data_IF_458690295100
#
_entry.id   IF_458690295100
#
_cell.length_a   1.000
_cell.length_b   1.000
_cell.length_c   1.000
_cell.angle_alpha   90.00
_cell.angle_beta   90.00
_cell.angle_gamma   90.00
#
_symmetry.space_group_name_H-M   'P 1'
#
loop_
_entity.id
_entity.type
_entity.pdbx_description
1 polymer ?
#
# COMPACT_ATOMS: atom_id res chain seq x y z
N UNK A 1 4.01 -26.04 -12.52
CA UNK A 1 4.19 -24.72 -13.10
C UNK A 1 5.95 -24.32 -11.59
N UNK A 2 6.61 -24.48 -12.50
CA UNK A 2 8.00 -23.84 -11.79
C UNK A 2 7.81 -22.41 -11.64
N UNK A 3 7.93 -21.46 -10.40
CA UNK A 3 8.17 -20.25 -10.00
C UNK A 3 9.32 -20.26 -10.82
N UNK A 4 10.01 -19.17 -11.83
CA UNK A 4 11.18 -18.87 -11.91
C UNK A 4 12.13 -18.12 -10.86
N UNK A 5 13.20 -18.78 -10.84
CA UNK A 5 13.97 -18.91 -9.27
C UNK A 5 14.55 -17.17 -9.05
N UNK A 6 13.92 -16.54 -10.08
CA UNK A 6 14.18 -14.74 -9.90
C UNK A 6 12.41 -14.21 -9.51
N UNK A 7 11.85 -14.86 -9.14
CA UNK A 7 10.40 -14.42 -8.95
C UNK A 7 10.29 -14.46 -7.25
N UNK A 8 9.19 -13.14 -6.87
CA UNK A 8 8.48 -13.61 -5.63
C UNK A 8 7.90 -14.72 -5.60
N UNK A 9 8.48 -15.20 -3.96
CA UNK A 9 7.23 -16.32 -3.98
C UNK A 9 7.61 -17.04 -2.82
N UNK A 10 6.45 -17.66 -2.00
CA UNK A 10 6.80 -18.67 -0.66
C UNK A 10 8.10 -19.99 -0.77
N UNK A 11 8.60 -19.78 0.37
CA UNK A 11 9.78 -20.97 0.03
C UNK A 11 9.43 -22.37 0.23
N UNK A 12 8.56 -22.72 0.17
CA UNK A 12 7.78 -23.76 0.35
C UNK A 12 6.02 -23.66 0.18
N UNK A 13 5.27 -24.94 -0.67
CA UNK A 13 4.38 -25.11 0.32
C UNK A 13 3.46 -25.19 1.72
N UNK A 14 4.27 -25.54 2.06
CA UNK A 14 4.08 -25.52 3.93
C UNK A 14 3.75 -24.34 4.36
N UNK A 15 5.19 -23.41 3.87
CA UNK A 15 4.70 -21.65 4.49
C UNK A 15 4.17 -20.96 3.58
N UNK A 16 3.82 -21.41 2.68
CA UNK A 16 2.34 -20.78 1.40
C UNK A 16 1.02 -21.05 2.21
N UNK A 17 1.07 -22.59 2.32
CA UNK A 17 -0.56 -22.83 3.12
C UNK A 17 -0.62 -22.41 4.24
N UNK A 18 -0.13 -22.09 5.40
CA UNK A 18 0.69 -21.57 6.66
C UNK A 18 0.06 -20.14 6.33
N UNK A 19 0.41 -19.11 5.58
CA UNK A 19 -0.01 -18.11 5.43
C UNK A 19 -1.20 -18.03 4.69
N UNK A 20 -1.99 -18.96 3.94
CA UNK A 20 -3.22 -18.64 3.43
C UNK A 20 -3.84 -18.72 4.52
N UNK A 21 -3.77 -19.78 5.66
CA UNK A 21 -4.63 -19.95 6.73
C UNK A 21 -4.64 -18.99 7.63
N UNK A 22 -3.97 -18.22 7.82
CA UNK A 22 -3.83 -16.98 8.58
C UNK A 22 -4.44 -15.72 7.83
N UNK A 23 -3.89 -15.82 6.39
CA UNK A 23 -4.76 -14.65 5.97
C UNK A 23 -6.94 -14.69 5.95
N UNK A 24 -7.24 -16.31 5.95
CA UNK A 24 -8.39 -16.50 5.98
C UNK A 24 -9.11 -16.29 7.19
N UNK A 25 -8.60 -16.38 8.46
CA UNK A 25 -8.64 -16.45 9.90
C UNK A 25 -8.64 -14.66 9.62
N UNK A 26 -7.69 -13.36 9.37
CA UNK A 26 -7.71 -12.49 9.50
C UNK A 26 -8.47 -11.56 8.90
N UNK A 27 -9.06 -12.11 7.28
CA UNK A 27 -10.43 -11.73 6.58
C UNK A 27 -11.63 -11.55 7.02
N UNK A 28 -11.36 -13.06 7.94
CA UNK A 28 -12.58 -13.29 8.34
C UNK A 28 -13.30 -12.60 9.78
N UNK A 29 -11.88 -11.75 10.42
CA UNK A 29 -11.95 -10.65 11.29
C UNK A 29 -11.90 -9.12 11.11
N UNK A 30 -11.48 -8.97 10.14
CA UNK A 30 -10.84 -7.74 9.99
C UNK A 30 -12.26 -7.27 8.51
N UNK A 31 -12.41 -7.70 7.64
CA UNK A 31 -13.82 -7.60 6.24
C UNK A 31 -15.02 -7.24 7.44
N UNK A 32 -15.51 -6.42 7.61
CA UNK A 32 -16.46 -5.72 8.08
C UNK A 32 -17.54 -5.23 7.18
N UNK A 33 -17.10 -5.90 5.85
CA UNK A 33 -18.55 -5.54 4.59
C UNK A 33 -18.04 -6.66 4.05
N UNK A 34 -19.52 -7.06 2.91
CA UNK A 34 -19.15 -8.43 2.10
C UNK A 34 -17.90 -8.03 0.99
N UNK A 35 -16.95 -9.01 0.88
CA UNK A 35 -16.21 -8.73 -0.20
C UNK A 35 -15.78 -10.15 -0.86
N UNK A 36 -16.07 -9.93 -2.20
CA UNK A 36 -15.61 -11.37 -3.59
C UNK A 36 -14.26 -10.77 -3.95
N UNK A 37 -13.61 -12.05 -4.13
CA UNK A 37 -12.34 -12.60 -3.88
C UNK A 37 -12.11 -12.70 -5.60
N UNK A 38 -11.62 -12.33 -6.44
CA UNK A 38 -11.07 -13.12 -7.48
C UNK A 38 -9.57 -13.31 -8.34
N UNK A 39 -9.25 -13.87 -9.02
CA UNK A 39 -7.86 -13.60 -9.34
C UNK A 39 -7.55 -13.37 -10.94
N UNK A 40 -7.00 -12.22 -10.79
CA UNK A 40 -6.84 -11.75 -12.07
C UNK A 40 -5.53 -12.10 -13.31
N UNK A 41 -5.63 -12.60 -14.31
CA UNK A 41 -4.04 -12.91 -15.08
C UNK A 41 -3.64 -11.92 -15.33
N UNK A 42 -2.66 -11.62 -15.00
CA UNK A 42 -1.32 -10.38 -16.24
C UNK A 42 -0.27 -11.05 -16.69
N UNK A 43 0.47 -9.76 -17.22
CA UNK A 43 1.47 -10.86 -17.85
C UNK A 43 2.67 -11.49 -17.02
N UNK A 44 3.09 -11.08 -15.66
CA UNK A 44 3.24 -10.85 -14.99
C UNK A 44 2.99 -11.77 -14.06
N UNK A 45 2.66 -12.19 -13.52
CA UNK A 45 1.69 -13.53 -13.01
C UNK A 45 -0.20 -13.40 -12.72
N UNK A 46 -0.56 -13.83 -11.78
CA UNK A 46 -2.01 -13.87 -11.08
C UNK A 46 -2.41 -13.09 -9.98
N UNK A 47 -2.91 -11.94 -10.42
CA UNK A 47 -2.87 -10.61 -9.31
C UNK A 47 -4.30 -11.20 -8.36
N UNK A 48 -4.73 -11.40 -6.88
CA UNK A 48 -5.58 -11.44 -6.22
C UNK A 48 -6.29 -10.29 -6.19
N UNK A 49 -7.71 -9.82 -5.95
CA UNK A 49 -8.37 -8.76 -5.87
C UNK A 49 -9.72 -8.89 -4.85
N UNK A 50 -9.42 -7.92 -4.28
CA UNK A 50 -10.62 -7.84 -3.18
C UNK A 50 -11.70 -7.00 -3.40
N UNK A 51 -13.01 -7.43 -3.53
CA UNK A 51 -13.67 -6.30 -4.12
C UNK A 51 -15.22 -6.18 -3.47
N UNK A 52 -14.84 -4.63 -2.75
CA UNK A 52 -16.12 -4.43 -1.76
C UNK A 52 -16.87 -3.55 -2.33
N UNK A 53 -18.38 -3.13 -2.25
CA UNK A 53 -19.44 -2.27 -2.58
C UNK A 53 -19.75 -2.54 -3.57
N UNK A 54 -20.24 -1.64 -4.48
CA UNK A 54 -21.56 -1.32 -5.30
C UNK A 54 -20.49 -1.52 -6.67
N UNK A 55 -21.09 -2.08 -7.20
CA UNK A 55 -20.94 -2.22 -8.78
C UNK A 55 -20.39 -0.87 -9.61
N UNK A 56 -19.43 -0.86 -10.09
CA UNK A 56 -19.06 0.37 -11.24
C UNK A 56 -18.08 0.04 -11.98
N UNK A 57 -17.18 1.18 -12.48
CA UNK A 57 -16.34 1.68 -13.30
C UNK A 57 -15.25 2.15 -12.95
N UNK A 58 -15.48 3.14 -11.65
CA UNK A 58 -14.76 4.13 -11.15
C UNK A 58 -14.29 3.73 -9.58
N UNK A 59 -13.32 2.35 -9.15
CA UNK A 59 -12.88 2.40 -8.09
C UNK A 59 -12.04 2.68 -7.43
N UNK A 60 -12.33 3.06 -6.02
CA UNK A 60 -10.89 2.68 -4.97
C UNK A 60 -10.17 1.66 -5.30
N UNK A 61 -9.00 1.75 -5.63
CA UNK A 61 -7.58 0.59 -6.15
C UNK A 61 -6.55 0.64 -4.73
N UNK A 62 -6.94 0.45 -3.83
CA UNK A 62 -5.95 -0.33 -2.58
C UNK A 62 -4.81 -1.03 -2.88
N UNK A 63 -3.58 0.00 -2.69
CA UNK A 63 -2.20 -0.61 -2.96
C UNK A 63 -1.27 -0.77 -1.47
N UNK A 64 -1.31 -1.98 -1.19
CA UNK A 64 0.05 -2.00 0.24
C UNK A 64 0.82 -1.41 0.17
N UNK A 65 1.46 -1.29 1.35
CA UNK A 65 3.03 -1.17 1.56
C UNK A 65 3.64 -2.57 1.46
N UNK A 66 5.20 -2.40 1.33
CA UNK A 66 6.04 -3.41 1.80
C UNK A 66 6.37 -4.57 2.55
N UNK A 67 5.50 -5.52 2.26
CA UNK A 67 5.48 -6.60 3.49
C UNK A 67 3.41 -7.01 3.42
N UNK A 68 3.55 -5.78 3.43
CA UNK A 68 1.54 -5.92 3.39
C UNK A 68 0.61 -6.49 1.94
N UNK A 69 -0.42 -6.68 2.50
CA UNK A 69 -1.35 -7.20 1.20
C UNK A 69 -2.58 -6.23 1.37
N UNK A 70 -4.19 -7.18 0.84
CA UNK A 70 -5.37 -5.78 0.81
C UNK A 70 -5.87 -6.15 1.91
N UNK A 71 -5.24 -6.68 3.27
CA UNK A 71 -6.08 -6.67 4.78
C UNK A 71 -4.93 -5.30 5.23
N UNK A 72 -4.36 -5.18 5.08
CA UNK A 72 -3.69 -3.52 5.57
C UNK A 72 -4.72 -2.50 5.43
N UNK A 73 -5.63 -2.53 4.72
CA UNK A 73 -6.41 -1.82 3.95
C UNK A 73 -7.96 -1.99 4.60
N UNK A 74 -7.67 -2.54 5.82
CA UNK A 74 -9.24 -3.28 6.46
C UNK A 74 -9.78 -2.09 6.83
N UNK A 75 -9.23 -0.69 7.70
CA UNK A 75 -9.95 0.11 8.71
C UNK A 75 -10.85 1.00 7.55
N UNK A 76 -10.14 0.85 6.33
CA UNK A 76 -10.87 1.72 5.40
C UNK A 76 -11.79 1.38 4.07
N UNK A 77 -11.86 0.17 3.77
CA UNK A 77 -12.73 -0.64 3.20
C UNK A 77 -14.53 -0.31 3.22
N UNK A 78 -14.63 -0.68 4.82
CA UNK A 78 -16.27 -0.40 4.92
C UNK A 78 -16.44 1.34 4.79
N UNK A 79 -15.69 2.10 4.86
CA UNK A 79 -16.19 3.60 4.78
C UNK A 79 -15.65 3.81 3.35
N UNK A 80 -15.32 3.21 2.25
CA UNK A 80 -14.65 3.49 0.91
C UNK A 80 -15.96 3.34 0.10
N UNK A 81 -16.09 1.88 0.20
CA UNK A 81 -17.09 0.89 0.00
C UNK A 81 -18.35 0.69 0.04
N UNK A 82 -18.78 2.19 1.14
CA UNK A 82 -20.30 2.48 1.38
C UNK A 82 -20.44 4.02 0.29
N UNK A 83 -19.51 4.24 -0.77
CA UNK A 83 -19.20 5.40 -2.08
C UNK A 83 -19.02 4.74 -3.22
N UNK A 84 -18.30 4.12 -3.56
CA UNK A 84 -17.82 3.49 -4.81
C UNK A 84 -17.09 1.98 -4.85
N UNK A 85 -16.98 2.03 -5.45
CA UNK A 85 -16.75 0.10 -6.15
C UNK A 85 -14.74 0.15 -5.27
N UNK A 86 -14.80 -0.89 -4.19
CA UNK A 86 -13.25 -0.77 -4.00
C UNK A 86 -12.46 -1.65 -4.66
N UNK A 87 -11.51 -2.14 -4.68
CA UNK A 87 -10.68 -3.08 -5.35
C UNK A 87 -9.42 -2.86 -4.30
N UNK A 88 -9.31 -3.80 -3.34
CA UNK A 88 -8.36 -4.49 -2.38
C UNK A 88 -7.19 -5.04 -2.91
N UNK A 89 -6.32 -5.07 -3.15
CA UNK A 89 -5.51 -5.65 -4.27
C UNK A 89 -4.15 -6.61 -3.14
N UNK A 90 -3.62 -7.25 -3.42
CA UNK A 90 -2.49 -8.29 -3.04
C UNK A 90 -1.76 -8.06 -4.16
N UNK A 91 -1.27 -7.04 -3.64
CA UNK A 91 0.50 -6.45 -4.88
C UNK A 91 1.02 -7.70 -5.25
N UNK A 92 0.91 -7.73 -6.40
CA UNK A 92 2.05 -8.96 -6.88
C UNK A 92 3.75 -9.02 -6.24
N UNK A 93 4.36 -9.74 -5.99
CA UNK A 93 5.59 -9.69 -5.56
C UNK A 93 5.18 -9.72 -3.80
N UNK A 94 4.35 -10.02 -2.98
CA UNK A 94 4.13 -9.50 -1.67
C UNK A 94 3.32 -10.32 -1.19
N UNK A 95 3.70 -10.82 0.53
CA UNK A 95 3.05 -11.60 0.59
C UNK A 95 1.67 -11.61 0.55
N UNK A 96 1.04 -12.69 -0.17
CA UNK A 96 -0.70 -13.00 -0.10
C UNK A 96 -1.40 -13.92 -1.00
N UNK A 97 -2.36 -13.36 -1.78
CA UNK A 97 -2.69 -14.73 -2.83
C UNK A 97 -2.48 -14.32 -4.14
N UNK A 98 -1.59 -13.48 -4.32
CA UNK A 98 -1.04 -13.44 -5.28
C UNK A 98 0.06 -13.92 -5.93
N UNK A 99 0.53 -14.44 -6.91
CA UNK A 99 1.29 -15.24 -7.45
C UNK A 99 2.18 -14.62 -8.77
N UNK A 100 3.37 -14.47 -8.24
CA UNK A 100 4.37 -13.68 -9.65
C UNK A 100 4.96 -15.20 -10.43
N UNK A 101 4.96 -14.93 -12.01
CA UNK A 101 5.58 -16.08 -12.56
C UNK A 101 6.42 -15.42 -13.35
N UNK A 102 6.42 -14.08 -13.29
CA UNK A 102 8.23 -13.16 -13.98
C UNK A 102 8.80 -12.21 -12.69
N UNK A 103 9.87 -11.91 -13.34
CA UNK A 103 10.62 -11.01 -12.42
C UNK A 103 9.94 -9.66 -12.26
N UNK A 104 9.98 -9.18 -11.20
CA UNK A 104 9.31 -7.68 -11.06
C UNK A 104 10.74 -6.66 -10.73
N UNK A 105 11.54 -6.77 -11.65
CA UNK A 105 12.71 -6.17 -11.26
C UNK A 105 13.35 -4.57 -11.20
N UNK A 106 12.08 -3.71 -12.25
CA UNK A 106 12.16 -2.60 -11.83
C UNK A 106 10.54 -1.95 -11.87
N UNK A 107 10.24 -0.66 -11.90
CA UNK A 107 9.44 0.16 -11.64
C UNK A 107 8.27 0.05 -12.70
N UNK A 108 8.48 0.03 -14.30
CA UNK A 108 8.07 -0.48 -15.12
C UNK A 108 6.86 -2.32 -15.13
N UNK A 109 7.55 -2.92 -14.80
CA UNK A 109 6.78 -4.46 -14.39
C UNK A 109 6.24 -4.03 -12.91
N UNK A 110 6.51 -3.57 -12.32
CA UNK A 110 5.70 -3.36 -10.86
C UNK A 110 4.54 -2.00 -11.45
N UNK A 111 4.40 -1.15 -12.19
CA UNK A 111 3.73 -0.60 -12.78
C UNK A 111 2.39 -1.28 -13.65
N UNK A 112 3.00 -1.55 -14.54
CA UNK A 112 2.57 -2.86 -15.37
C UNK A 112 1.42 -3.15 -15.00
N UNK A 113 1.62 -4.32 -13.98
CA UNK A 113 0.70 -5.33 -13.64
C UNK A 113 -0.63 -4.67 -12.67
N UNK A 114 -0.10 -3.32 -12.09
CA UNK A 114 -1.59 -2.66 -11.98
C UNK A 114 -2.82 -2.23 -13.21
N UNK A 115 -2.27 -1.88 -13.83
CA UNK A 115 -2.80 -1.37 -15.69
C UNK A 115 -3.12 -2.67 -15.66
N UNK A 116 -2.72 -3.47 -16.13
CA UNK A 116 -3.55 -4.48 -16.55
C UNK A 116 -4.81 -4.86 -15.91
N UNK A 117 -4.24 -4.90 -13.95
CA UNK A 117 -6.00 -5.36 -13.49
C UNK A 117 -6.72 -4.53 -14.02
N UNK A 118 -6.64 -3.15 -13.77
CA UNK A 118 -7.90 -2.19 -14.59
C UNK A 118 -8.43 -2.68 -15.63
N UNK A 119 -7.37 -2.61 -16.31
CA UNK A 119 -8.43 -3.52 -18.03
C UNK A 119 -9.24 -4.21 -17.33
N UNK A 120 -8.23 -5.84 -16.72
CA UNK A 120 -9.61 -6.87 -16.35
C UNK A 120 -10.80 -6.66 -16.06
N UNK A 121 -10.45 -5.35 -14.97
CA UNK A 121 -11.45 -5.48 -13.82
C UNK A 121 -12.90 -4.42 -14.79
N UNK A 122 -12.22 -3.55 -16.31
CA UNK A 122 -13.06 -2.83 -16.65
C UNK A 122 -13.67 -1.64 -15.88
N UNK A 123 -11.99 -1.40 -14.88
CA UNK A 123 -11.84 -0.14 -14.53
C UNK A 123 -11.54 1.26 -15.57
N UNK A 124 -12.32 2.19 -15.57
CA UNK A 124 -12.53 3.64 -17.05
C UNK A 124 -11.37 4.63 -16.27
N UNK A 125 -11.61 4.93 -14.52
CA UNK A 125 -11.10 6.30 -13.74
C UNK A 125 -10.88 5.92 -12.32
N UNK A 126 -9.85 4.81 -12.26
CA UNK A 126 -9.45 4.58 -10.81
C UNK A 126 -9.05 5.59 -10.30
N UNK A 127 -9.09 5.84 -8.88
CA UNK A 127 -8.62 6.45 -7.97
C UNK A 127 -7.85 5.28 -7.01
N UNK A 128 -6.37 5.64 -7.55
CA UNK A 128 -5.26 4.74 -6.59
C UNK A 128 -4.40 5.14 -5.27
N UNK A 129 -4.99 4.69 -4.27
CA UNK A 129 -4.92 5.03 -2.63
C UNK A 129 -3.59 3.67 -2.33
N UNK A 130 -2.09 4.26 -2.32
CA UNK A 130 -1.20 3.41 -2.23
C UNK A 130 -0.51 4.16 -0.98
N UNK A 131 0.23 3.18 -0.07
CA UNK A 131 0.92 3.41 1.11
C UNK A 131 2.47 3.07 0.77
N UNK A 132 3.56 3.51 1.14
CA UNK A 132 4.44 3.26 1.16
C UNK A 132 5.25 3.01 -0.05
N UNK A 133 5.59 1.77 -0.48
CA UNK A 133 5.95 0.83 -1.57
C UNK A 133 4.76 0.98 -2.63
N UNK A 134 3.31 0.50 -2.02
CA UNK A 134 2.03 0.88 -3.02
C UNK A 134 2.08 2.17 -3.08
N UNK A 135 2.76 3.41 -2.86
CA UNK A 135 2.58 4.21 -3.25
C UNK A 135 3.41 4.68 -4.16
N UNK A 136 4.30 4.08 -4.18
CA UNK A 136 5.19 4.30 -5.43
C UNK A 136 4.81 3.38 -6.81
N UNK A 137 4.14 2.36 -6.78
CA UNK A 137 3.56 1.73 -7.25
C UNK A 137 2.58 2.41 -7.95
N UNK A 138 2.09 2.60 -7.50
CA UNK A 138 0.42 3.91 -7.69
C UNK A 138 1.25 5.22 -9.10
N UNK A 139 2.56 5.37 -8.53
CA UNK A 139 3.20 6.41 -9.67
C UNK A 139 4.06 5.01 -10.47
N UNK A 140 4.33 4.44 -10.46
CA UNK A 140 4.70 3.03 -11.55
C UNK A 140 3.76 3.06 -12.33
N UNK A 141 2.22 2.56 -12.17
CA UNK A 141 1.56 2.68 -12.59
C UNK A 141 0.63 3.67 -13.30
N UNK A 142 0.63 4.86 -12.98
CA UNK A 142 0.19 6.05 -13.72
C UNK A 142 1.07 6.43 -15.11
N UNK A 143 2.42 5.91 -14.61
CA UNK A 143 4.19 6.16 -16.03
C UNK A 143 3.41 4.82 -17.25
N UNK A 144 2.67 4.03 -16.96
CA UNK A 144 2.22 2.54 -17.78
C UNK A 144 1.21 2.89 -17.81
N UNK A 145 -0.12 3.82 -17.85
CA UNK A 145 -1.09 4.11 -18.13
C UNK A 145 -1.37 4.79 -19.41
N UNK A 146 -1.32 4.13 -20.46
CA UNK A 146 -2.10 4.83 -21.49
C UNK A 146 -3.34 4.91 -22.33
N UNK A 147 -4.48 4.28 -21.48
CA UNK A 147 -5.71 4.71 -21.69
C UNK A 147 -6.37 5.58 -20.54
N UNK A 148 -5.68 6.31 -19.98
CA UNK A 148 -6.41 7.31 -18.83
C UNK A 148 -7.27 6.24 -18.06
N UNK A 149 -6.90 5.45 -17.53
CA UNK A 149 -7.55 4.78 -16.75
C UNK A 149 -7.41 5.02 -15.13
N UNK A 150 -6.42 5.55 -14.72
CA UNK A 150 -5.99 6.40 -13.54
C UNK A 150 -6.65 7.95 -13.48
N UNK A 151 -7.65 8.23 -12.74
CA UNK A 151 -8.27 9.67 -12.82
C UNK A 151 -7.30 10.35 -11.59
N UNK A 152 -6.97 9.88 -10.62
CA UNK A 152 -6.43 10.34 -9.23
C UNK A 152 -5.41 9.29 -8.19
N UNK A 153 -4.65 10.34 -7.63
CA UNK A 153 -3.78 9.45 -6.74
C UNK A 153 -4.17 10.07 -5.20
N UNK A 154 -4.44 8.89 -4.23
CA UNK A 154 -4.00 9.56 -2.67
C UNK A 154 -2.56 8.52 -2.46
N UNK A 155 -1.34 9.25 -2.31
CA UNK A 155 -0.27 8.47 -1.37
C UNK A 155 -0.02 8.90 -0.23
N UNK A 156 -0.18 8.00 0.49
CA UNK A 156 -0.04 7.61 1.65
C UNK A 156 1.30 7.25 2.30
N UNK A 157 2.27 8.35 2.78
CA UNK A 157 3.85 8.43 3.21
C UNK A 157 4.51 7.43 2.17
N UNK A 158 4.41 8.13 1.13
CA UNK A 158 5.29 6.80 0.05
C UNK A 158 6.39 6.60 -0.14
N UNK A 159 7.18 6.20 -0.62
CA UNK A 159 8.09 5.70 -1.37
C UNK A 159 8.35 6.10 -2.47
N UNK A 160 9.83 6.45 -2.44
CA UNK A 160 10.80 7.33 -3.86
C UNK A 160 10.55 8.20 -3.17
N UNK A 161 10.49 9.23 -2.58
CA UNK A 161 10.95 10.62 -2.50
C UNK A 161 11.84 10.96 -1.09
N UNK A 162 12.46 10.25 -1.07
CA UNK A 162 14.27 9.93 -0.67
C UNK A 162 14.80 8.48 -0.04
N UNK A 163 15.60 8.36 -0.23
CA UNK A 163 16.41 7.24 -0.20
C UNK A 163 16.26 6.74 1.90
N UNK A 164 16.23 5.10 0.92
CA UNK A 164 15.74 4.44 1.92
C UNK A 164 17.09 4.14 2.99
N UNK A 165 16.84 4.98 4.13
CA UNK A 165 17.78 5.90 5.28
C UNK A 165 17.93 4.53 6.43
N UNK A 166 19.28 5.04 7.00
CA UNK A 166 19.17 4.28 8.27
C UNK A 166 18.17 3.85 9.07
N UNK A 167 17.58 5.39 9.30
CA UNK A 167 16.55 5.66 10.85
C UNK A 167 15.56 4.69 10.02
N UNK A 168 15.15 4.37 9.22
CA UNK A 168 13.97 3.82 8.20
C UNK A 168 14.36 1.83 8.85
N UNK A 169 15.90 1.66 8.61
CA UNK A 169 15.87 0.51 8.68
C UNK A 169 16.43 0.28 10.07
N UNK A 170 16.49 1.39 11.11
CA UNK A 170 16.41 0.79 12.23
C UNK A 170 14.67 1.30 12.93
N UNK A 171 13.86 1.98 12.55
CA UNK A 171 12.39 1.70 12.48
C UNK A 171 11.75 0.25 12.67
N UNK A 172 12.10 -0.39 11.03
CA UNK A 172 11.99 -1.98 10.76
C UNK A 172 12.44 -3.37 11.46
N UNK A 173 13.62 -2.58 12.06
CA UNK A 173 14.48 -3.87 13.04
C UNK A 173 13.65 -3.64 14.42
N UNK A 174 13.74 -2.07 15.24
CA UNK A 174 13.17 -1.99 16.21
C UNK A 174 11.06 -2.63 16.16
N UNK A 175 10.91 -2.61 15.34
CA UNK A 175 9.25 -2.64 15.20
C UNK A 175 9.36 -4.33 15.29
N UNK A 176 9.71 -4.79 14.24
CA UNK A 176 10.28 -6.46 14.39
C UNK A 176 10.27 -7.06 15.61
N UNK A 177 11.43 -6.75 16.21
CA UNK A 177 11.35 -6.65 17.63
C UNK A 177 10.45 -6.99 18.55
N UNK A 178 10.30 -5.28 18.53
CA UNK A 178 8.39 -5.76 19.48
C UNK A 178 7.62 -5.87 19.04
N UNK A 179 7.65 -6.64 18.01
CA UNK A 179 6.33 -7.26 17.58
C UNK A 179 6.48 -8.62 18.48
N UNK A 180 7.31 -9.20 19.06
CA UNK A 180 7.68 -10.20 19.45
C UNK A 180 7.36 -10.07 21.47
N UNK A 181 7.46 -8.82 21.50
CA UNK A 181 7.06 -8.22 23.29
C UNK A 181 5.56 -8.68 23.72
N UNK A 182 5.02 -8.90 25.07
CA UNK A 182 3.69 -8.58 25.50
C UNK A 182 3.20 -7.85 25.01
N UNK A 183 1.83 -7.62 25.12
CA UNK A 183 1.05 -6.60 24.84
C UNK A 183 1.18 -5.43 25.70
N UNK A 184 1.46 -5.51 26.66
CA UNK A 184 2.13 -3.86 27.51
C UNK A 184 3.30 -3.17 27.18
N UNK A 185 4.09 -3.91 26.79
CA UNK A 185 5.25 -3.79 26.29
C UNK A 185 5.38 -3.09 24.63
N UNK A 186 4.72 -4.31 23.75
CA UNK A 186 4.24 -4.01 22.94
C UNK A 186 3.78 -2.36 22.52
N UNK A 187 2.29 -2.24 23.41
CA UNK A 187 2.02 -0.82 23.17
C UNK A 187 2.65 0.41 23.46
N UNK A 188 3.88 -0.11 24.53
CA UNK A 188 4.68 1.07 24.49
C UNK A 188 5.73 1.37 24.21
N UNK A 189 6.04 0.23 23.22
CA UNK A 189 7.01 0.41 22.03
C UNK A 189 6.44 0.97 20.35
N UNK A 190 4.96 0.75 20.37
CA UNK A 190 4.47 1.39 19.73
C UNK A 190 4.21 2.96 19.33
N UNK A 191 3.88 3.47 21.17
CA UNK A 191 3.55 4.66 20.90
C UNK A 191 5.20 5.52 20.75
N UNK A 192 6.23 4.57 21.60
CA UNK A 192 7.57 5.62 20.92
C UNK A 192 8.28 5.04 19.75
N UNK A 193 8.06 4.05 18.74
CA UNK A 193 8.01 4.26 17.85
C UNK A 193 7.44 4.87 16.65
N UNK A 194 6.46 5.09 17.16
CA UNK A 194 5.37 6.18 16.16
C UNK A 194 5.01 4.63 15.26
N UNK A 195 4.63 3.98 15.96
CA UNK A 195 4.27 2.93 14.84
C UNK A 195 2.96 1.91 14.95
N UNK A 196 1.93 2.39 14.71
CA UNK A 196 0.70 2.04 14.61
C UNK A 196 0.50 0.08 14.13
N UNK A 197 1.35 -0.17 13.63
CA UNK A 197 1.15 -1.69 13.40
C UNK A 197 1.65 -2.45 14.14
N UNK A 198 2.26 -2.20 15.16
CA UNK A 198 2.29 -2.74 16.31
C UNK A 198 0.95 -3.24 17.21
N UNK A 199 0.04 -2.52 16.99
CA UNK A 199 -0.98 -2.60 18.07
C UNK A 199 -1.78 -3.65 16.98
N UNK A 200 -1.57 -4.02 15.73
CA UNK A 200 -2.84 -4.77 14.80
C UNK A 200 -2.03 -6.21 15.10
N UNK A 201 -2.91 -7.25 15.85
CA UNK A 201 -2.47 -8.66 16.39
C UNK A 201 -2.95 -9.46 15.43
N UNK A 202 -3.95 -9.34 14.31
CA UNK A 202 -4.06 -9.67 13.34
C UNK A 202 -3.17 -9.67 12.05
N UNK A 203 -2.42 -8.36 11.78
CA UNK A 203 -1.10 -8.07 10.72
C UNK A 203 -0.01 -8.56 11.19
N UNK A 204 0.39 -8.64 12.70
CA UNK A 204 1.44 -9.05 13.19
C UNK A 204 1.32 -10.62 13.29
N UNK A 205 0.22 -11.02 13.51
CA UNK A 205 0.12 -12.80 13.12
C UNK A 205 0.41 -12.97 11.58
N UNK A 206 -0.01 -12.18 10.99
CA UNK A 206 -0.16 -12.49 9.15
C UNK A 206 1.92 -11.84 8.62
N UNK A 207 2.14 -11.01 9.32
CA UNK A 207 3.77 -10.62 8.92
C UNK A 207 4.27 -12.40 9.51
N UNK A 208 3.86 -12.65 10.67
CA UNK A 208 4.88 -13.71 11.15
C UNK A 208 4.85 -15.14 10.35
N UNK A 209 3.36 -15.55 9.93
CA UNK A 209 3.16 -16.05 9.12
C UNK A 209 3.94 -16.30 7.63
N UNK A 210 3.98 -15.02 7.02
CA UNK A 210 4.66 -14.56 6.19
C UNK A 210 6.12 -14.58 6.04
N UNK A 211 6.51 -14.57 6.81
CA UNK A 211 8.25 -15.00 6.76
C UNK A 211 8.96 -15.95 6.18
N UNK A 212 7.93 -16.82 5.60
CA UNK A 212 8.24 -17.80 4.80
C UNK A 212 8.49 -17.18 3.19
N UNK A 213 7.79 -16.11 2.83
CA UNK A 213 8.10 -15.55 1.26
C UNK A 213 9.46 -15.05 1.47
N UNK A 214 9.90 -14.79 -0.19
CA UNK A 214 10.90 -14.53 -0.28
C UNK A 214 10.50 -13.16 -1.07
N UNK A 215 10.69 -11.82 -0.97
CA UNK A 215 10.29 -10.71 -1.56
C UNK A 215 11.97 -10.55 -2.60
N UNK A 216 11.49 -10.65 -3.73
CA UNK A 216 12.45 -10.18 -4.84
C UNK A 216 11.88 -8.93 -6.04
N UNK A 217 11.79 -7.47 -4.95
CA UNK A 217 10.78 -6.55 -5.11
C UNK A 217 12.47 -5.61 -5.49
N UNK A 218 12.30 -4.41 -6.63
CA UNK A 218 13.67 -3.37 -6.48
C UNK A 218 13.18 -2.66 -5.70
N UNK A 219 14.35 -1.92 -5.09
CA UNK A 219 13.91 -0.66 -3.81
C UNK A 219 13.85 0.55 -5.11
N UNK A 220 12.53 0.83 -4.35
CA UNK A 220 12.18 2.02 -4.71
C UNK A 220 13.09 3.08 -5.24
N UNK A 221 13.87 3.60 -6.46
CA UNK A 221 14.45 5.21 -6.12
C UNK A 221 14.06 5.91 -6.00
N UNK A 222 14.69 7.44 -5.53
CA UNK A 222 14.35 8.44 -5.76
C UNK A 222 13.68 9.07 -6.76
N UNK A 223 12.57 9.33 -7.33
CA UNK A 223 12.09 10.11 -8.42
C UNK A 223 12.91 11.54 -8.25
N UNK A 224 13.25 11.93 -9.59
CA UNK A 224 13.51 13.08 -9.80
C UNK A 224 12.12 14.17 -9.81
N UNK A 225 12.67 15.46 -9.79
CA UNK A 225 11.92 16.78 -9.83
C UNK A 225 10.82 16.86 -11.21
N UNK A 226 11.64 16.48 -12.62
CA UNK A 226 10.74 16.31 -13.39
C UNK A 226 9.89 14.87 -13.37
N UNK A 227 9.65 14.09 -13.08
CA UNK A 227 9.27 12.88 -12.88
C UNK A 227 8.27 12.93 -12.14
N UNK A 228 8.43 13.83 -10.95
CA UNK A 228 7.15 14.57 -9.66
C UNK A 228 6.10 15.40 -10.27
N UNK A 229 6.83 16.55 -10.91
CA UNK A 229 6.33 17.83 -12.12
C UNK A 229 5.49 16.95 -13.26
N UNK A 230 5.90 15.48 -13.86
CA UNK A 230 5.08 14.89 -14.98
C UNK A 230 3.78 14.23 -14.67
N UNK A 231 3.42 14.65 -13.34
CA UNK A 231 2.30 13.59 -12.48
C UNK A 231 0.99 15.24 -12.65
N UNK A 232 -0.13 14.54 -14.08
CA UNK A 232 -0.81 15.52 -14.38
C UNK A 232 -2.03 15.51 -13.36
N UNK A 233 -2.55 14.30 -12.71
CA UNK A 233 -3.58 14.18 -12.34
C UNK A 233 -3.82 13.87 -11.08
N UNK A 234 -4.99 14.61 -10.61
CA UNK A 234 -5.16 15.21 -9.14
C UNK A 234 -4.44 13.99 -7.96
N UNK A 235 -3.71 14.71 -7.54
CA UNK A 235 -2.99 14.09 -6.66
C UNK A 235 -2.68 14.58 -5.09
N UNK A 236 -2.97 13.49 -4.20
CA UNK A 236 -2.65 14.14 -2.85
C UNK A 236 -2.10 13.43 -1.83
N UNK A 237 -1.27 14.46 -1.26
CA UNK A 237 0.17 13.61 -0.57
C UNK A 237 0.37 13.67 0.76
N UNK A 238 -0.38 12.55 1.44
CA UNK A 238 -0.28 12.61 3.08
C UNK A 238 1.07 12.02 3.60
N UNK A 239 1.66 12.62 4.25
CA UNK A 239 2.91 12.62 5.28
C UNK A 239 2.74 12.56 6.20
N UNK A 240 3.22 11.08 7.40
CA UNK A 240 3.38 11.35 8.77
C UNK A 240 4.48 12.38 9.19
N UNK A 241 3.98 13.45 10.29
CA UNK A 241 4.93 14.05 10.72
C UNK A 241 6.03 13.72 11.36
N UNK A 242 5.94 12.06 11.99
CA UNK A 242 7.06 11.68 12.55
C UNK A 242 7.43 10.44 11.00
N UNK A 243 7.42 10.51 10.37
CA UNK A 243 7.89 9.35 9.79
C UNK A 243 9.22 9.09 9.63
N UNK A 244 9.47 7.76 9.28
CA UNK A 244 10.57 7.18 9.64
C UNK A 244 11.02 6.75 8.38
N UNK A 245 10.66 6.86 7.08
CA UNK A 245 10.92 6.98 6.10
C UNK A 245 11.73 8.16 5.44
N UNK A 246 11.14 9.24 5.28
CA UNK A 246 12.24 10.53 5.42
C UNK A 246 11.92 11.74 6.02
N UNK A 247 12.53 12.61 5.70
CA UNK A 247 12.53 13.75 6.44
C UNK A 247 11.22 14.58 5.92
N UNK A 248 10.38 14.42 6.86
CA UNK A 248 8.67 15.03 6.47
C UNK A 248 8.68 16.19 5.67
N UNK A 249 9.31 17.31 6.67
CA UNK A 249 9.45 19.00 6.14
C UNK A 249 10.16 18.93 4.78
N UNK A 250 11.34 18.28 4.49
CA UNK A 250 11.84 18.46 3.28
C UNK A 250 11.69 18.04 2.37
N UNK A 251 10.48 16.85 1.91
CA UNK A 251 9.84 16.37 1.34
C UNK A 251 8.63 17.22 0.98
N UNK A 252 7.94 17.40 2.04
CA UNK A 252 6.64 18.16 1.83
C UNK A 252 6.51 19.91 0.81
N UNK A 253 7.85 20.28 1.17
CA UNK A 253 8.56 21.51 1.00
C UNK A 253 8.58 21.44 -1.11
N UNK A 254 10.05 20.25 -1.28
CA UNK A 254 10.08 19.82 -2.56
C UNK A 254 9.04 19.84 -3.31
N UNK A 255 8.23 19.23 -3.29
CA UNK A 255 6.88 18.38 -3.72
C UNK A 255 5.78 19.78 -3.76
N UNK A 256 6.04 20.48 -2.94
CA UNK A 256 5.12 21.93 -3.01
C UNK A 256 5.90 22.96 -3.98
N UNK A 257 6.83 22.80 -4.33
CA UNK A 257 8.07 23.28 -5.02
C UNK A 257 8.08 22.78 -6.62
N UNK A 258 7.97 21.44 -6.48
CA UNK A 258 7.98 20.62 -7.82
C UNK A 258 6.82 20.65 -8.82
N UNK A 259 5.73 20.11 -7.63
CA UNK A 259 4.54 19.81 -8.10
C UNK A 259 3.38 20.70 -7.55
N UNK A 260 3.39 21.90 -7.55
CA UNK A 260 2.00 22.97 -6.95
C UNK A 260 1.33 22.53 -7.02
N UNK A 261 0.23 21.62 -8.31
CA UNK A 261 -1.23 21.30 -8.10
C UNK A 261 -1.45 19.94 -7.00
N UNK A 262 -0.17 19.67 -5.98
CA UNK A 262 -0.83 18.32 -5.79
C UNK A 262 -1.46 18.93 -4.36
N UNK A 263 -2.03 18.38 -3.79
CA UNK A 263 -2.75 18.85 -2.17
C UNK A 263 -1.67 18.13 -1.13
N UNK A 264 -0.56 18.72 -0.32
CA UNK A 264 0.17 18.33 0.30
C UNK A 264 -0.06 18.47 1.71
N UNK A 265 -0.34 17.07 2.64
CA UNK A 265 -0.68 17.60 3.94
C UNK A 265 0.24 17.25 4.69
N UNK A 266 0.74 17.06 5.92
CA UNK A 266 1.81 16.30 7.17
C UNK A 266 0.60 16.59 8.25
N UNK A 267 0.30 15.31 8.58
CA UNK A 267 -0.04 14.57 9.30
C UNK A 267 0.03 14.66 10.82
N UNK A 268 -0.14 15.64 11.73
CA UNK A 268 0.50 15.95 12.77
C UNK A 268 0.19 14.15 13.92
N UNK A 269 1.68 13.75 14.90
CA UNK A 269 1.32 12.90 15.80
C UNK A 269 1.16 11.45 14.42
N UNK A 270 1.30 11.46 13.59
CA UNK A 270 1.84 10.11 13.05
C UNK A 270 2.74 9.91 12.36
N UNK A 271 3.28 8.54 12.35
CA UNK A 271 4.35 8.01 11.64
C UNK A 271 4.14 7.55 10.34
N UNK A 272 4.97 6.41 9.76
CA UNK A 272 4.80 5.94 8.66
C UNK A 272 3.48 4.84 8.75
N UNK A 273 3.35 4.46 9.74
CA UNK A 273 2.35 3.22 9.67
C UNK A 273 0.59 4.10 9.68
N UNK A 274 1.12 5.25 8.96
CA UNK A 274 -0.44 6.66 9.14
C UNK A 274 -1.56 5.82 8.75
N UNK A 275 -1.56 4.96 7.79
CA UNK A 275 -3.10 4.10 7.25
C UNK A 275 -3.74 3.42 8.82
N UNK A 276 -3.19 3.03 9.50
CA UNK A 276 -3.07 2.49 11.07
C UNK A 276 -3.41 3.26 11.88
N UNK A 277 -3.06 4.88 11.56
CA UNK A 277 -2.98 5.92 13.00
C UNK A 277 -4.13 6.78 12.78
N UNK A 278 -4.23 6.74 11.45
CA UNK A 278 -5.51 8.01 11.36
C UNK A 278 -6.15 7.47 10.11
N UNK A 279 -7.13 6.18 10.20
CA UNK A 279 -7.67 5.81 8.98
C UNK A 279 -9.22 6.45 9.00
N UNK A 280 -9.50 7.22 9.69
CA UNK A 280 -10.72 8.24 9.06
C UNK A 280 -10.08 9.25 8.60
N UNK A 281 -8.68 10.02 8.93
CA UNK A 281 -8.45 10.41 8.17
C UNK A 281 -7.87 10.65 6.65
N UNK A 282 -7.32 9.16 6.55
CA UNK A 282 -7.15 8.96 5.07
C UNK A 282 -8.63 8.85 4.33
N UNK A 283 -9.67 7.84 4.96
CA UNK A 283 -10.89 7.81 4.59
C UNK A 283 -11.37 9.08 3.95
N UNK A 284 -11.59 10.21 4.90
CA UNK A 284 -11.65 11.55 4.21
C UNK A 284 -11.06 12.03 3.25
N UNK A 285 -10.25 11.97 2.98
CA UNK A 285 -8.80 12.75 1.91
C UNK A 285 -8.90 12.04 0.47
N UNK A 286 -9.28 10.50 1.16
CA UNK A 286 -10.02 9.85 -0.39
C UNK A 286 -11.13 10.27 -0.68
N UNK A 287 -12.17 10.61 -0.09
CA UNK A 287 -13.45 10.79 -0.32
C UNK A 287 -13.49 12.64 -0.91
N UNK A 288 -12.07 13.29 -0.71
CA UNK A 288 -12.59 14.68 -1.02
C UNK A 288 -13.05 15.06 0.24
N UNK A 289 -13.42 14.71 1.58
CA UNK A 289 -13.81 15.66 2.29
C UNK A 289 -12.72 16.35 3.17
N UNK A 290 -12.04 17.73 3.03
CA UNK A 290 -11.19 18.43 3.42
C UNK A 290 -12.01 18.83 4.74
N UNK A 291 -11.78 18.28 6.05
CA UNK A 291 -12.27 18.68 7.41
C UNK A 291 -12.28 20.34 7.88
N UNK A 292 -13.17 20.95 7.82
CA UNK A 292 -12.76 22.36 7.98
C UNK A 292 -11.59 22.26 9.02
N UNK A 293 -10.66 23.33 7.70
CA UNK A 293 -9.29 23.64 8.06
C UNK A 293 -9.79 24.90 9.00
N UNK A 294 -9.68 24.58 10.80
CA UNK A 294 -10.02 25.72 11.24
C UNK A 294 -8.96 26.60 11.38
N UNK A 295 -9.79 27.85 10.95
CA UNK A 295 -9.06 29.48 10.87
C UNK A 295 -8.24 29.66 11.81
#
# INVERSE_FOLDING_TARGET
MTVPDRASAFSSDRSRRRFAAAADRAAARLWTVPVTTSDVPTSLGTVRVHRAGPAGEDPFVLLAGAGGNALSWYPHVAALAGRRPVLAVDPLGEPGGSTATAPLGDGDAVGRWVVEVLAATGARRAHLVGSSFGGWTALMALRQDTEDRIAALTLVDPAGFAPVGRRFLRWVVLGGMAALLPGPLRRRAARRLVNGTLLEEELLRLGIAGRGFRRRLPTPPVLSDAELAAVTVPTRLLLGEHSALHDTAAVAERVRRVAPAWDVEVVPGTGHALPLEAPELVVDRVLGRDGDRAG
#
